data_IF_968282002046
#
_entry.id   IF_968282002046
#
_cell.length_a   1.000
_cell.length_b   1.000
_cell.length_c   1.000
_cell.angle_alpha   90.00
_cell.angle_beta   90.00
_cell.angle_gamma   90.00
#
_symmetry.space_group_name_H-M   'P 1'
#
loop_
_entity.id
_entity.type
_entity.pdbx_description
1 polymer ?
#
# COMPACT_ATOMS: atom_id res chain seq x y z
N UNK A 1 -6.13 9.80 -108.90
CA UNK A 1 -6.76 8.97 -107.64
C UNK A 1 -7.92 8.90 -107.15
N UNK A 2 -8.49 7.95 -106.93
CA UNK A 2 -9.73 7.99 -107.14
C UNK A 2 -10.28 8.34 -105.40
N UNK A 3 -11.55 9.07 -105.13
CA UNK A 3 -11.89 9.56 -103.75
C UNK A 3 -12.01 8.68 -102.33
N UNK A 4 -11.75 8.52 -101.88
CA UNK A 4 -11.90 7.91 -100.62
C UNK A 4 -12.75 8.28 -99.75
N UNK A 5 -13.93 7.82 -99.63
CA UNK A 5 -15.54 8.08 -99.13
C UNK A 5 -15.53 7.24 -97.79
N UNK A 6 -14.96 8.16 -96.77
CA UNK A 6 -15.30 7.52 -95.49
C UNK A 6 -17.09 7.03 -95.20
N UNK A 7 -17.78 7.60 -95.42
CA UNK A 7 -19.38 7.39 -95.12
C UNK A 7 -20.37 6.28 -95.29
N UNK A 8 -19.73 5.67 -96.09
CA UNK A 8 -20.48 4.10 -96.80
C UNK A 8 -19.89 2.82 -96.70
N UNK A 9 -18.81 2.81 -95.97
CA UNK A 9 -17.60 1.60 -95.82
C UNK A 9 -17.82 0.79 -94.56
N UNK A 10 -18.20 -0.22 -94.03
CA UNK A 10 -18.49 -1.39 -93.16
C UNK A 10 -17.57 -0.92 -92.25
N UNK A 11 -17.92 -0.27 -90.79
CA UNK A 11 -16.70 0.14 -89.98
C UNK A 11 -15.88 -1.20 -89.20
N UNK A 12 -14.77 -0.96 -89.67
CA UNK A 12 -13.62 -2.58 -89.57
C UNK A 12 -13.75 -2.79 -87.90
N UNK A 13 -14.35 -3.30 -87.55
CA UNK A 13 -14.18 -3.82 -85.91
C UNK A 13 -12.98 -4.04 -85.32
N UNK A 14 -12.33 -3.45 -84.39
CA UNK A 14 -11.49 -3.11 -83.90
C UNK A 14 -11.25 -4.83 -83.49
N UNK A 15 -10.21 -5.48 -83.64
CA UNK A 15 -9.33 -6.60 -82.93
C UNK A 15 -9.10 -7.12 -81.87
N UNK A 16 -9.00 -5.82 -80.97
CA UNK A 16 -8.75 -6.06 -79.77
C UNK A 16 -10.43 -5.23 -79.25
N UNK A 17 -11.18 -6.46 -78.72
CA UNK A 17 -12.25 -6.19 -77.49
C UNK A 17 -12.05 -6.65 -76.43
N UNK A 18 -12.46 -6.42 -75.40
CA UNK A 18 -12.64 -6.57 -74.13
C UNK A 18 -13.51 -7.73 -73.77
N UNK A 19 -13.27 -8.55 -72.84
CA UNK A 19 -14.55 -9.44 -72.78
C UNK A 19 -15.43 -9.03 -71.85
N UNK A 20 -16.83 -9.51 -72.06
CA UNK A 20 -18.03 -8.96 -71.56
C UNK A 20 -17.43 -8.78 -69.94
N UNK A 21 -17.46 -7.65 -69.41
CA UNK A 21 -17.85 -7.04 -68.11
C UNK A 21 -16.68 -7.29 -67.64
N UNK A 22 -15.73 -7.28 -68.34
CA UNK A 22 -13.74 -7.36 -67.80
C UNK A 22 -13.58 -6.01 -66.45
N UNK A 23 -13.84 -4.98 -66.93
CA UNK A 23 -13.61 -3.53 -65.96
C UNK A 23 -14.78 -3.36 -65.21
N UNK A 24 -15.94 -4.19 -65.12
CA UNK A 24 -16.64 -4.59 -63.81
C UNK A 24 -16.31 -5.30 -63.17
N UNK A 25 -15.96 -6.67 -63.61
CA UNK A 25 -15.65 -7.71 -62.27
C UNK A 25 -13.69 -7.67 -61.95
N UNK A 26 -13.14 -6.81 -62.68
CA UNK A 26 -11.52 -6.45 -62.42
C UNK A 26 -11.84 -5.77 -60.84
N UNK A 27 -12.14 -4.71 -60.33
CA UNK A 27 -12.02 -4.57 -59.08
C UNK A 27 -12.52 -5.32 -58.08
N UNK A 28 -13.65 -6.36 -58.29
CA UNK A 28 -13.94 -6.85 -57.18
C UNK A 28 -13.09 -8.46 -57.32
N UNK A 29 -12.58 -9.14 -57.83
CA UNK A 29 -11.57 -9.85 -58.24
C UNK A 29 -10.45 -9.31 -57.51
N UNK A 30 -9.69 -8.43 -58.19
CA UNK A 30 -8.25 -7.59 -57.49
C UNK A 30 -8.63 -7.27 -55.73
N UNK A 31 -9.67 -7.00 -55.09
CA UNK A 31 -9.98 -7.01 -53.47
C UNK A 31 -10.25 -8.14 -53.27
N UNK A 32 -10.41 -9.40 -53.80
CA UNK A 32 -10.46 -10.59 -53.32
C UNK A 32 -9.31 -11.51 -53.25
N UNK A 33 -8.96 -11.31 -53.89
CA UNK A 33 -6.96 -11.76 -54.46
C UNK A 33 -6.59 -10.72 -52.84
N UNK A 34 -6.91 -9.85 -52.83
CA UNK A 34 -5.92 -8.71 -51.24
C UNK A 34 -5.97 -9.80 -50.02
N UNK A 35 -4.44 -10.41 -49.57
CA UNK A 35 -4.34 -10.82 -47.77
C UNK A 35 -5.66 -10.25 -47.17
N UNK A 36 -6.74 -10.99 -46.34
CA UNK A 36 -7.07 -9.86 -45.07
C UNK A 36 -5.90 -9.80 -44.45
N UNK A 37 -6.03 -8.38 -43.85
CA UNK A 37 -5.09 -8.26 -42.85
C UNK A 37 -5.68 -8.02 -41.59
N UNK A 38 -5.62 -9.50 -40.93
CA UNK A 38 -6.38 -9.66 -39.95
C UNK A 38 -5.27 -9.24 -38.73
N UNK A 39 -5.74 -7.78 -37.67
CA UNK A 39 -5.13 -7.24 -36.71
C UNK A 39 -4.38 -8.23 -35.88
N UNK A 40 -3.10 -8.22 -36.05
CA UNK A 40 -2.60 -9.19 -35.52
C UNK A 40 -2.03 -9.21 -33.77
N UNK A 41 -3.36 -9.84 -33.28
CA UNK A 41 -3.55 -10.18 -31.75
C UNK A 41 -2.45 -10.71 -30.99
N UNK A 42 -1.88 -10.46 -30.01
CA UNK A 42 -0.87 -11.29 -29.60
C UNK A 42 -1.92 -11.59 -27.84
N UNK A 43 -2.01 -12.54 -27.59
CA UNK A 43 -2.50 -12.70 -26.22
C UNK A 43 -1.67 -12.58 -24.63
N UNK A 44 -1.50 -11.30 -24.23
CA UNK A 44 -0.64 -11.01 -23.34
C UNK A 44 -0.41 -11.93 -22.09
N UNK A 45 -1.54 -12.14 -21.86
CA UNK A 45 -1.27 -13.27 -20.83
C UNK A 45 -0.92 -14.88 -21.02
N UNK A 46 -1.14 -15.38 -22.01
CA UNK A 46 -1.28 -16.66 -22.16
C UNK A 46 0.45 -16.61 -22.75
N UNK A 47 0.97 -15.80 -23.09
CA UNK A 47 2.91 -15.86 -23.63
C UNK A 47 3.38 -15.79 -22.43
N UNK A 48 2.93 -15.40 -21.34
CA UNK A 48 3.80 -14.45 -20.17
C UNK A 48 3.63 -15.27 -19.00
N UNK A 49 2.26 -16.44 -18.64
CA UNK A 49 1.80 -17.10 -17.66
C UNK A 49 2.86 -17.14 -16.20
N UNK A 50 4.34 -17.39 -16.59
CA UNK A 50 5.06 -17.86 -15.64
C UNK A 50 6.15 -16.41 -14.95
N UNK A 51 5.94 -15.10 -16.10
CA UNK A 51 6.43 -13.58 -15.32
C UNK A 51 5.25 -13.02 -14.89
N UNK A 52 3.88 -13.47 -15.20
CA UNK A 52 2.70 -12.76 -14.39
C UNK A 52 2.65 -13.34 -12.87
N UNK A 53 2.59 -14.70 -13.13
CA UNK A 53 2.76 -15.70 -11.70
C UNK A 53 4.09 -15.09 -10.72
N UNK A 54 5.04 -14.72 -11.27
CA UNK A 54 6.16 -14.47 -10.35
C UNK A 54 5.88 -13.31 -9.88
N UNK A 55 5.17 -11.96 -10.60
CA UNK A 55 4.88 -10.57 -10.19
C UNK A 55 3.90 -11.03 -9.15
N UNK A 56 2.40 -11.74 -9.12
CA UNK A 56 2.00 -11.97 -8.75
C UNK A 56 2.53 -12.71 -7.09
N UNK A 57 3.47 -13.42 -7.14
CA UNK A 57 3.94 -14.34 -5.89
C UNK A 57 4.57 -12.63 -5.63
N UNK A 58 5.52 -12.10 -6.19
CA UNK A 58 5.98 -10.96 -5.13
C UNK A 58 5.21 -10.01 -4.71
N UNK A 59 4.15 -9.54 -5.26
CA UNK A 59 3.07 -8.99 -4.83
C UNK A 59 2.24 -9.27 -3.52
N UNK A 60 2.10 -10.80 -3.50
CA UNK A 60 1.61 -11.38 -2.26
C UNK A 60 2.56 -11.29 -1.45
N UNK A 61 3.44 -11.69 -1.29
CA UNK A 61 4.29 -11.55 -0.13
C UNK A 61 5.04 -9.76 -0.15
N UNK A 62 5.21 -8.99 -1.06
CA UNK A 62 4.89 -7.64 -0.14
C UNK A 62 3.82 -7.06 0.25
N UNK A 63 2.68 -7.79 -0.12
CA UNK A 63 1.30 -7.37 0.67
C UNK A 63 1.15 -7.87 2.17
N UNK A 64 1.80 -9.38 2.37
CA UNK A 64 1.87 -9.97 4.00
C UNK A 64 3.30 -9.39 4.65
N UNK A 65 3.93 -8.87 4.51
CA UNK A 65 5.45 -7.96 5.42
C UNK A 65 4.55 -7.45 6.35
N UNK A 66 3.51 -6.16 5.74
CA UNK A 66 3.28 -5.79 7.05
C UNK A 66 2.60 -5.94 7.94
N UNK A 67 1.80 -7.20 7.81
CA UNK A 67 0.90 -8.06 8.61
C UNK A 67 1.77 -9.08 9.32
N UNK A 68 2.42 -9.35 9.01
CA UNK A 68 3.17 -10.49 10.10
C UNK A 68 4.20 -9.23 10.70
N UNK A 69 4.98 -7.86 10.71
CA UNK A 69 5.41 -7.63 11.05
C UNK A 69 4.68 -6.39 12.55
N UNK A 70 3.40 -6.16 11.86
CA UNK A 70 2.78 -5.69 13.00
C UNK A 70 2.36 -6.60 14.02
N UNK A 71 2.23 -7.74 13.41
CA UNK A 71 1.61 -8.81 14.85
C UNK A 71 2.82 -9.35 15.89
N UNK A 72 4.16 -9.15 15.11
CA UNK A 72 5.51 -9.44 16.09
C UNK A 72 5.71 -8.24 17.12
N UNK A 73 5.51 -6.44 16.00
CA UNK A 73 5.72 -5.88 16.86
C UNK A 73 4.41 -5.66 18.07
N UNK A 74 3.65 -5.80 17.82
CA UNK A 74 2.44 -5.67 18.77
C UNK A 74 2.37 -6.95 19.45
N UNK A 75 2.62 -7.48 19.34
CA UNK A 75 3.01 -9.42 20.58
C UNK A 75 4.49 -9.02 21.58
N UNK A 76 4.96 -8.05 20.55
CA UNK A 76 6.08 -8.48 22.03
C UNK A 76 5.87 -7.01 23.05
N UNK A 77 5.49 -5.88 22.58
CA UNK A 77 5.29 -4.82 23.15
C UNK A 77 4.09 -5.58 24.61
N UNK A 78 4.76 -6.44 25.09
CA UNK A 78 4.20 -6.27 26.93
C UNK A 78 4.18 -5.27 27.96
N UNK A 79 4.68 -3.85 27.09
CA UNK A 79 4.27 -2.43 28.13
C UNK A 79 2.93 -2.62 28.52
N UNK A 80 2.88 -2.74 30.06
CA UNK A 80 1.45 -2.38 30.28
C UNK A 80 1.15 -0.72 30.27
N UNK A 81 0.26 -0.54 29.63
CA UNK A 81 -0.44 0.59 29.39
C UNK A 81 -0.64 1.27 30.82
N UNK A 82 0.14 2.50 31.09
CA UNK A 82 0.28 3.48 31.94
C UNK A 82 -1.23 3.33 32.70
N UNK A 83 -2.38 3.91 31.85
CA UNK A 83 -3.57 4.03 32.28
C UNK A 83 -3.83 2.63 33.21
N UNK A 84 -3.75 1.44 32.71
CA UNK A 84 -4.00 0.35 33.06
C UNK A 84 -3.40 0.12 34.35
N UNK A 85 -1.93 0.00 34.65
CA UNK A 85 -1.58 0.24 35.47
C UNK A 85 -1.64 1.16 36.60
N UNK A 86 -1.77 2.39 36.60
CA UNK A 86 -2.73 3.25 37.59
C UNK A 86 -3.90 2.97 38.05
N UNK A 87 -4.86 2.10 36.71
CA UNK A 87 -6.51 1.72 37.81
C UNK A 87 -6.08 0.86 38.41
N UNK A 88 -4.94 -0.52 38.29
CA UNK A 88 -4.59 -1.21 39.11
C UNK A 88 -4.16 -0.77 40.83
N UNK A 89 -2.96 -0.17 40.47
CA UNK A 89 -2.52 0.43 42.01
C UNK A 89 -3.49 1.13 42.49
N UNK A 90 -4.87 1.92 42.15
CA UNK A 90 -5.62 2.68 42.99
C UNK A 90 -6.80 1.72 43.22
N UNK A 91 -7.49 0.51 42.81
CA UNK A 91 -7.93 -0.47 42.95
C UNK A 91 -7.47 -1.63 44.31
N UNK A 92 -6.23 -1.49 44.21
CA UNK A 92 -5.37 -1.95 44.70
C UNK A 92 -5.31 -1.86 46.28
N UNK A 93 -5.98 -2.92 47.48
CA UNK A 93 -6.07 -2.25 49.07
C UNK A 93 -5.15 -3.12 49.28
N UNK A 94 -4.10 -3.84 49.03
CA UNK A 94 -3.46 -4.51 49.73
C UNK A 94 -1.90 -3.67 49.71
N UNK A 95 -1.95 -2.76 48.67
CA UNK A 95 -0.63 -1.97 48.73
C UNK A 95 -0.37 -1.05 49.82
N UNK A 96 0.34 -0.75 50.54
CA UNK A 96 0.43 0.49 51.23
C UNK A 96 1.60 1.57 50.68
N UNK A 97 1.32 2.71 51.10
CA UNK A 97 2.28 3.60 50.50
C UNK A 97 4.00 3.89 50.56
N UNK A 98 3.88 2.82 52.05
CA UNK A 98 5.50 2.69 52.62
C UNK A 98 6.11 1.25 51.39
N UNK A 99 5.43 0.84 51.22
CA UNK A 99 5.34 -0.50 50.42
C UNK A 99 6.04 0.09 48.99
N UNK A 100 5.31 1.15 48.22
CA UNK A 100 5.50 1.75 46.98
C UNK A 100 6.73 2.67 47.56
N UNK A 101 7.12 3.21 47.91
CA UNK A 101 8.16 4.23 48.36
C UNK A 101 9.46 2.94 48.30
N UNK A 102 9.24 2.08 49.08
CA UNK A 102 10.65 1.05 49.83
C UNK A 102 11.22 0.10 48.15
N UNK A 103 10.13 -0.19 47.26
CA UNK A 103 10.24 -0.30 45.90
C UNK A 103 10.64 0.66 45.15
N UNK A 104 11.05 1.88 45.36
CA UNK A 104 11.50 2.77 44.64
C UNK A 104 13.21 2.79 44.70
N UNK A 105 13.78 2.67 43.53
CA UNK A 105 15.28 3.04 43.51
C UNK A 105 15.83 4.54 44.14
N UNK A 106 16.90 4.87 44.60
CA UNK A 106 17.53 5.92 45.05
C UNK A 106 17.72 7.16 43.99
N UNK A 107 18.06 6.54 42.82
CA UNK A 107 18.14 7.29 41.49
C UNK A 107 16.62 7.36 40.84
N UNK A 108 15.48 6.39 41.10
CA UNK A 108 14.37 7.02 40.41
C UNK A 108 13.58 8.13 41.74
N UNK A 109 13.67 8.48 42.84
CA UNK A 109 13.38 9.35 43.76
C UNK A 109 13.87 10.51 43.63
N UNK A 110 15.18 10.61 42.51
CA UNK A 110 15.64 11.11 42.77
C UNK A 110 15.06 12.61 41.31
N UNK A 111 14.77 11.48 40.15
CA UNK A 111 14.07 11.98 39.04
C UNK A 111 12.14 11.75 39.18
N UNK A 112 11.84 11.54 40.43
CA UNK A 112 10.27 12.31 40.92
C UNK A 112 10.45 13.33 41.18
N UNK A 113 11.53 14.22 41.93
CA UNK A 113 11.58 15.86 42.19
C UNK A 113 10.64 16.61 41.62
N UNK A 114 9.68 16.82 41.77
CA UNK A 114 8.41 17.32 41.79
C UNK A 114 9.35 19.31 42.00
N UNK A 115 8.75 20.24 40.91
CA UNK A 115 8.98 21.44 41.54
C UNK A 115 8.15 22.27 42.10
N UNK A 116 7.78 21.51 43.42
CA UNK A 116 7.02 22.21 44.81
C UNK A 116 8.20 22.69 45.60
N UNK A 117 7.64 23.99 45.12
CA UNK A 117 8.85 24.99 46.55
C UNK A 117 7.97 24.82 47.64
N UNK A 118 8.95 23.99 48.10
CA UNK A 118 7.96 24.08 49.87
C UNK A 118 9.37 24.90 50.17
N UNK A 119 8.11 26.21 51.06
CA UNK A 119 8.74 27.00 51.93
C UNK A 119 9.26 26.27 53.20
N UNK A 120 10.29 26.72 53.55
CA UNK A 120 10.82 26.74 54.95
C UNK A 120 10.04 26.42 56.04
N UNK A 121 8.91 27.50 56.40
CA UNK A 121 7.85 27.51 57.32
C UNK A 121 7.28 26.38 57.39
N UNK A 122 6.37 26.01 55.87
CA UNK A 122 5.94 24.83 55.66
C UNK A 122 6.29 23.28 56.19
N UNK A 123 7.66 23.25 55.98
CA UNK A 123 8.90 21.99 56.34
C UNK A 123 8.64 22.50 57.78
N UNK A 124 8.85 22.88 58.14
CA UNK A 124 9.04 22.92 60.03
C UNK A 124 8.02 23.01 60.95
N UNK A 125 7.09 23.35 60.08
CA UNK A 125 5.55 22.97 60.67
C UNK A 125 4.91 21.48 60.70
N UNK A 126 4.91 21.10 59.36
CA UNK A 126 5.12 19.70 58.97
C UNK A 126 6.05 18.72 60.03
N UNK A 127 6.67 18.99 60.00
CA UNK A 127 8.11 18.02 61.05
C UNK A 127 7.19 17.92 62.24
N UNK A 128 7.39 19.41 62.76
CA UNK A 128 6.84 19.93 64.30
C UNK A 128 5.84 19.02 64.92
N UNK A 129 4.63 19.40 63.91
CA UNK A 129 3.01 18.42 64.39
C UNK A 129 2.81 16.97 63.71
N UNK A 130 4.03 16.69 63.35
CA UNK A 130 4.47 15.20 62.68
C UNK A 130 4.73 14.40 64.02
N UNK A 131 3.11 13.51 65.04
CA UNK A 131 4.10 12.94 66.31
C UNK A 131 4.75 11.41 65.94
N UNK A 132 4.75 11.40 65.11
CA UNK A 132 6.01 10.16 64.39
C UNK A 132 7.91 10.25 64.07
N UNK A 133 8.04 11.71 64.33
CA UNK A 133 9.43 12.73 64.20
C UNK A 133 10.17 11.85 64.96
N UNK A 134 10.28 11.37 66.15
CA UNK A 134 10.73 11.54 67.06
C UNK A 134 11.08 9.19 66.99
N UNK A 135 10.62 9.06 65.80
CA UNK A 135 9.92 7.15 65.34
C UNK A 135 11.47 7.28 64.22
N UNK A 136 11.41 8.10 63.74
CA UNK A 136 12.81 8.95 62.09
C UNK A 136 13.68 8.87 62.74
N UNK A 137 13.91 9.68 64.10
CA UNK A 137 14.62 9.90 64.47
C UNK A 137 15.87 8.92 65.35
N UNK A 138 15.40 7.28 65.35
CA UNK A 138 15.69 6.33 66.17
C UNK A 138 16.08 5.22 65.29
N UNK A 139 15.80 5.55 63.96
CA UNK A 139 15.91 4.49 63.18
C UNK A 139 17.58 4.85 62.18
#
# INVERSE_FOLDING_TARGET
MKEFKLENEPKIESGFKTPEHYFENFSKNFMQQLPEEEPKVISLFQKNKKIVMMVAAVLTISILIPVVYNNSINANNNEIDATALENYLSYQSNINQYELINGLEADEIDNIKTTVVLENATIEDILATNGNLELLMLE
#
